data_IF_080315034928
#
_entry.id   IF_080315034928
#
_cell.length_a   1.000
_cell.length_b   1.000
_cell.length_c   1.000
_cell.angle_alpha   90.00
_cell.angle_beta   90.00
_cell.angle_gamma   90.00
#
_symmetry.space_group_name_H-M   'P 1'
#
loop_
_entity.id
_entity.type
_entity.pdbx_description
1 polymer ?
#
# COMPACT_ATOMS: atom_id res chain seq x y z
N UNK A 1 14.31 -10.10 7.76
CA UNK A 1 12.54 -10.44 7.84
C UNK A 1 12.13 -10.42 9.14
N UNK A 2 11.41 -9.35 9.22
CA UNK A 2 10.41 -9.32 10.12
C UNK A 2 8.67 -9.45 10.27
N UNK A 3 8.10 -9.75 11.07
CA UNK A 3 6.47 -9.05 11.28
C UNK A 3 6.20 -8.18 11.90
N UNK A 4 5.70 -7.55 11.40
CA UNK A 4 5.23 -6.22 12.17
C UNK A 4 4.15 -6.18 13.16
N UNK A 5 3.94 -6.14 14.23
CA UNK A 5 3.07 -6.23 14.99
C UNK A 5 2.07 -5.11 15.68
N UNK A 6 2.04 -4.50 14.50
CA UNK A 6 0.71 -3.09 14.86
C UNK A 6 -0.30 -3.97 13.53
N UNK A 7 0.48 -4.00 12.73
CA UNK A 7 -0.39 -4.90 11.39
C UNK A 7 -0.60 -6.00 10.59
N UNK A 8 0.63 -6.86 11.36
CA UNK A 8 0.91 -8.24 10.76
C UNK A 8 1.63 -8.48 9.12
N UNK A 9 2.14 -7.62 8.75
CA UNK A 9 2.78 -7.49 7.54
C UNK A 9 3.89 -8.18 7.40
N UNK A 10 4.52 -8.90 6.77
CA UNK A 10 5.79 -9.37 6.75
C UNK A 10 6.74 -8.02 5.87
N UNK A 11 7.47 -7.85 6.81
CA UNK A 11 8.92 -7.00 6.16
C UNK A 11 10.04 -7.63 5.63
N UNK A 12 10.39 -7.66 4.15
CA UNK A 12 11.38 -9.19 3.88
C UNK A 12 12.84 -8.83 3.92
N UNK A 13 13.25 -7.07 4.51
CA UNK A 13 14.55 -7.09 4.90
C UNK A 13 14.62 -6.48 6.57
N UNK A 14 15.34 -7.19 7.03
CA UNK A 14 15.44 -6.84 8.11
C UNK A 14 16.50 -5.21 8.87
N UNK A 15 17.05 -4.91 7.32
CA UNK A 15 17.50 -3.39 7.86
C UNK A 15 16.33 -2.19 7.68
N UNK A 16 15.36 -2.70 7.60
CA UNK A 16 14.57 -1.67 7.61
C UNK A 16 13.73 -1.44 9.25
N UNK A 17 14.02 -0.01 9.51
CA UNK A 17 13.99 0.43 10.91
C UNK A 17 11.96 0.61 10.93
N UNK A 18 11.76 0.16 10.36
CA UNK A 18 9.89 0.99 10.09
C UNK A 18 9.25 -0.11 8.82
N UNK A 19 7.99 -0.77 9.32
CA UNK A 19 7.17 -1.42 8.44
C UNK A 19 6.58 -0.36 7.36
N UNK A 20 6.71 -1.05 5.97
CA UNK A 20 6.39 -0.12 4.83
C UNK A 20 4.81 0.29 5.05
N UNK A 21 3.87 -1.03 5.64
CA UNK A 21 2.60 -0.77 5.38
C UNK A 21 1.96 0.20 6.61
N UNK A 22 2.52 0.48 7.55
CA UNK A 22 1.89 0.77 8.60
C UNK A 22 3.13 2.33 8.87
N UNK A 23 4.25 1.82 8.78
CA UNK A 23 5.49 3.04 9.41
C UNK A 23 5.43 2.74 11.21
N UNK A 24 5.00 1.49 11.66
CA UNK A 24 4.98 0.99 13.31
C UNK A 24 6.96 0.93 13.01
N UNK A 25 7.15 1.07 13.73
CA UNK A 25 8.81 0.94 14.03
C UNK A 25 9.07 -0.43 14.81
N UNK A 26 10.32 -1.23 13.66
CA UNK A 26 10.43 -3.01 14.18
C UNK A 26 10.34 -2.61 15.67
N UNK A 27 10.92 -1.86 17.10
CA UNK A 27 11.04 -2.25 17.50
C UNK A 27 9.82 -1.84 18.98
N UNK A 28 8.84 -1.05 18.27
CA UNK A 28 7.67 -0.05 18.79
C UNK A 28 7.20 -0.67 19.66
N UNK A 29 6.89 -0.08 21.23
CA UNK A 29 6.08 0.12 22.73
C UNK A 29 4.78 -0.44 21.88
N UNK A 30 4.01 -1.39 23.23
CA UNK A 30 2.53 -1.39 23.08
C UNK A 30 1.45 0.08 22.94
N UNK A 31 2.14 1.01 23.50
CA UNK A 31 1.60 2.52 23.27
C UNK A 31 1.86 2.91 21.88
N UNK A 32 2.81 2.98 21.17
CA UNK A 32 3.06 3.00 19.72
C UNK A 32 2.72 2.53 19.05
N UNK A 33 2.52 1.11 19.07
CA UNK A 33 1.73 -0.10 18.59
C UNK A 33 -0.05 0.27 18.12
N UNK A 34 -0.74 0.90 19.62
CA UNK A 34 -1.99 1.56 19.64
C UNK A 34 -1.87 2.65 19.27
N UNK A 35 -1.16 3.61 19.24
CA UNK A 35 -1.24 5.03 18.56
C UNK A 35 -0.94 4.81 16.76
N UNK A 36 -0.33 3.81 16.46
CA UNK A 36 -0.42 3.49 14.47
C UNK A 36 -1.33 3.11 14.20
N UNK A 37 -2.32 1.59 15.14
CA UNK A 37 -3.31 1.22 14.53
C UNK A 37 -4.93 2.06 14.64
N UNK A 38 -4.37 3.10 15.33
CA UNK A 38 -5.52 3.84 15.69
C UNK A 38 -5.52 5.19 14.47
N UNK A 39 -4.49 5.65 14.12
CA UNK A 39 -3.77 6.15 12.64
C UNK A 39 -4.92 5.44 11.84
N UNK A 40 -4.49 4.16 11.29
CA UNK A 40 -5.11 3.44 10.58
C UNK A 40 -6.91 3.79 9.94
N UNK A 41 -7.29 4.28 11.12
CA UNK A 41 -8.62 4.56 10.50
C UNK A 41 -9.29 5.44 10.50
N UNK A 42 -8.12 6.62 9.99
CA UNK A 42 -8.47 7.85 9.47
C UNK A 42 -8.46 7.48 7.69
N UNK A 43 -9.50 8.26 7.48
CA UNK A 43 -9.53 8.38 5.64
C UNK A 43 -8.82 9.01 5.46
N UNK A 44 -8.55 8.51 3.99
CA UNK A 44 -7.83 9.16 2.69
C UNK A 44 -7.98 10.42 2.64
N UNK A 45 -7.26 11.22 2.46
CA UNK A 45 -7.69 12.59 2.12
C UNK A 45 -6.99 13.47 1.43
N UNK A 46 -7.35 14.12 0.29
CA UNK A 46 -6.61 14.91 -0.79
C UNK A 46 -5.92 15.86 -0.69
N UNK A 47 -4.09 15.53 -0.06
CA UNK A 47 -3.86 16.67 0.30
C UNK A 47 -3.86 18.61 -0.45
N UNK A 48 -4.68 18.22 -1.26
CA UNK A 48 -4.88 19.45 -2.05
C UNK A 48 -5.86 20.48 -1.88
N UNK A 49 -7.07 19.76 -1.84
CA UNK A 49 -8.48 20.08 -1.59
C UNK A 49 -9.25 19.44 0.53
N UNK A 50 -8.31 18.90 0.50
CA UNK A 50 -8.50 18.46 2.16
C UNK A 50 -10.09 17.05 1.85
N UNK A 51 -9.97 17.01 0.44
CA UNK A 51 -11.18 16.20 0.34
C UNK A 51 -11.38 14.83 0.56
N UNK A 52 -12.58 13.81 1.16
CA UNK A 52 -11.94 12.04 0.86
C UNK A 52 -11.91 11.67 -0.58
N UNK A 53 -10.38 10.50 -0.79
CA UNK A 53 -10.61 10.24 -2.06
C UNK A 53 -11.17 9.28 -2.09
N UNK A 54 -11.89 8.88 -3.40
CA UNK A 54 -12.67 7.70 -3.37
C UNK A 54 -12.06 6.73 -4.41
N UNK A 55 -11.87 4.70 -3.98
CA UNK A 55 -11.85 3.84 -4.39
C UNK A 55 -12.09 3.78 -6.07
N UNK A 56 -11.04 4.06 -6.60
CA UNK A 56 -11.56 3.31 -8.45
C UNK A 56 -11.10 2.34 -8.94
N UNK A 57 -10.60 1.43 -7.92
CA UNK A 57 -10.24 -0.04 -8.42
C UNK A 57 -8.67 -0.40 -8.21
N UNK A 58 -8.00 -1.41 -8.29
CA UNK A 58 -7.02 -2.00 -7.97
C UNK A 58 -6.64 -2.08 -9.51
N UNK A 59 -5.55 -1.69 -9.90
CA UNK A 59 -4.62 -1.85 -11.24
C UNK A 59 -3.35 -2.69 -11.12
N UNK A 60 -3.19 -3.67 -11.89
CA UNK A 60 -1.86 -4.51 -12.51
C UNK A 60 -1.41 -3.96 -13.41
N UNK A 61 -0.34 -3.36 -12.99
CA UNK A 61 1.17 -2.92 -13.75
C UNK A 61 1.42 -4.07 -14.35
N UNK A 62 2.02 -4.02 -15.60
CA UNK A 62 3.17 -4.74 -16.44
C UNK A 62 4.61 -4.15 -16.74
N UNK A 63 5.70 -4.57 -15.38
CA UNK A 63 6.81 -3.89 -16.07
C UNK A 63 7.22 -5.12 -17.03
N UNK A 64 7.22 -4.86 -18.31
CA UNK A 64 7.80 -5.30 -19.24
C UNK A 64 7.38 -6.08 -20.93
N UNK A 65 7.13 -5.33 -21.51
CA UNK A 65 7.34 -5.64 -22.81
C UNK A 65 7.81 -5.05 -23.76
N UNK A 66 9.18 -5.52 -23.76
CA UNK A 66 10.80 -5.32 -24.93
C UNK A 66 11.16 -6.57 -24.88
N UNK A 67 10.37 -7.66 -25.37
CA UNK A 67 11.01 -8.78 -25.85
C UNK A 67 11.74 -8.53 -27.16
N UNK A 68 13.38 -8.49 -27.07
CA UNK A 68 13.97 -7.55 -28.02
C UNK A 68 14.87 -8.28 -27.80
N UNK A 69 16.20 -9.54 -27.92
CA UNK A 69 17.14 -9.81 -28.22
C UNK A 69 18.21 -9.48 -26.84
N UNK A 70 17.97 -10.47 -25.71
CA UNK A 70 19.06 -11.23 -24.72
C UNK A 70 18.76 -11.73 -23.88
N UNK A 71 19.07 -13.42 -24.19
CA UNK A 71 18.04 -14.17 -23.21
C UNK A 71 18.55 -13.88 -21.80
N UNK A 72 17.86 -15.22 -20.51
CA UNK A 72 18.17 -16.10 -19.67
C UNK A 72 18.42 -15.16 -18.61
N UNK A 73 17.99 -14.04 -18.51
CA UNK A 73 18.19 -12.93 -17.33
C UNK A 73 16.86 -12.56 -16.91
N UNK A 74 15.75 -13.06 -17.81
CA UNK A 74 14.43 -11.86 -17.45
C UNK A 74 13.27 -12.51 -16.79
N UNK A 75 13.58 -13.84 -16.43
CA UNK A 75 12.67 -15.16 -15.62
C UNK A 75 12.36 -14.42 -13.98
N UNK A 76 13.19 -13.81 -13.47
CA UNK A 76 13.38 -13.30 -12.12
C UNK A 76 12.73 -12.08 -11.54
N UNK A 77 12.17 -11.46 -12.39
CA UNK A 77 11.64 -9.51 -11.88
C UNK A 77 10.36 -9.55 -12.78
N UNK A 78 9.64 -10.40 -13.31
CA UNK A 78 8.12 -9.80 -13.09
C UNK A 78 7.23 -9.80 -11.87
N UNK A 79 7.91 -8.62 -11.08
CA UNK A 79 7.38 -8.24 -10.13
C UNK A 79 5.78 -7.92 -10.64
N UNK A 80 4.80 -8.83 -10.35
CA UNK A 80 2.96 -8.36 -10.63
C UNK A 80 2.83 -6.91 -9.21
N UNK A 81 3.26 -5.72 -9.65
CA UNK A 81 2.55 -4.82 -9.15
C UNK A 81 1.74 -4.70 -8.87
N UNK A 82 0.55 -4.86 -7.98
CA UNK A 82 -0.78 -4.17 -8.17
C UNK A 82 -0.98 -3.21 -6.64
N UNK A 83 -1.60 -2.38 -7.08
CA UNK A 83 -1.83 -1.17 -6.69
C UNK A 83 -3.46 -0.85 -6.54
N UNK A 84 -3.58 -0.54 -5.72
CA UNK A 84 -4.85 0.56 -5.51
C UNK A 84 -4.99 1.71 -6.08
N UNK A 85 -6.03 1.88 -6.76
CA UNK A 85 -6.46 3.38 -7.45
C UNK A 85 -7.09 4.23 -6.41
N UNK A 86 -7.10 5.22 -5.91
CA UNK A 86 -8.09 6.49 -4.98
C UNK A 86 -7.77 7.71 -6.11
N UNK A 87 -8.93 8.51 -6.24
CA UNK A 87 -8.67 9.54 -7.30
C UNK A 87 -9.91 10.85 -6.29
N UNK A 88 -9.18 11.77 -6.40
CA UNK A 88 -10.14 13.40 -5.23
C UNK A 88 -11.39 13.46 -6.76
N UNK A 89 -12.79 13.22 -6.46
CA UNK A 89 -13.50 14.02 -6.99
C UNK A 89 -13.55 15.45 -7.26
N UNK A 90 -12.51 16.24 -6.49
CA UNK A 90 -12.73 17.55 -6.33
C UNK A 90 -12.28 18.61 -7.52
N UNK A 91 -10.27 17.73 -7.45
CA UNK A 91 -9.70 18.04 -8.48
C UNK A 91 -8.82 17.07 -9.44
N UNK A 92 -9.51 15.73 -9.38
CA UNK A 92 -8.95 14.74 -10.82
C UNK A 92 -7.56 14.54 -10.16
N UNK A 93 -7.09 14.92 -8.81
CA UNK A 93 -5.66 14.04 -8.54
C UNK A 93 -5.77 12.34 -8.25
N UNK A 94 -4.64 11.27 -9.07
CA UNK A 94 -4.67 9.86 -8.49
C UNK A 94 -3.87 10.00 -7.58
N UNK A 95 -4.07 8.95 -6.91
CA UNK A 95 -2.80 8.12 -5.93
C UNK A 95 -2.88 6.55 -5.63
N UNK A 96 -1.97 6.43 -5.82
CA UNK A 96 -1.53 4.54 -6.02
C UNK A 96 -0.82 4.37 -4.80
N UNK A 97 -1.92 2.83 -4.46
CA UNK A 97 -1.35 2.44 -3.31
C UNK A 97 -1.21 1.34 -3.03
N UNK A 98 0.11 0.54 -2.64
CA UNK A 98 0.47 -0.55 -2.39
C UNK A 98 -0.62 -1.54 -1.73
N UNK A 99 -0.79 -2.48 -2.30
CA UNK A 99 -2.00 -3.62 -1.39
C UNK A 99 -2.12 -3.55 0.00
N UNK A 100 -3.51 -2.99 0.33
CA UNK A 100 -3.46 -3.63 1.92
C UNK A 100 -3.48 -2.41 2.72
N UNK A 101 -3.13 -0.70 1.77
CA UNK A 101 -3.08 0.37 2.37
C UNK A 101 -4.35 0.90 1.85
N UNK A 102 -4.98 2.20 2.71
CA UNK A 102 -6.63 2.44 2.47
C UNK A 102 -7.72 1.57 2.47
N UNK A 103 -7.55 -0.31 2.88
CA UNK A 103 -8.45 -0.76 2.95
C UNK A 103 -9.44 -0.33 3.41
N UNK A 104 -9.58 0.29 4.59
CA UNK A 104 -10.24 0.25 5.29
C UNK A 104 -11.55 2.12 4.58
N UNK A 105 -11.03 2.88 3.64
CA UNK A 105 -11.61 3.22 2.55
C UNK A 105 -12.19 2.91 1.49
N UNK A 106 -11.76 1.54 1.15
CA UNK A 106 -12.32 0.83 0.12
C UNK A 106 -13.87 0.78 0.47
N UNK A 107 -14.07 0.82 1.20
CA UNK A 107 -15.74 0.48 1.21
C UNK A 107 -16.54 -0.86 1.22
N UNK A 108 -15.56 -2.01 1.83
CA UNK A 108 -15.86 -3.55 2.05
C UNK A 108 -16.93 -3.19 2.77
N UNK A 109 -18.26 -3.96 1.74
CA UNK A 109 -19.43 -4.02 2.76
C UNK A 109 -19.14 -5.54 2.83
N UNK A 110 -19.18 -6.30 3.93
CA UNK A 110 -18.79 -7.60 4.16
C UNK A 110 -20.04 -8.17 3.33
N UNK A 111 -20.07 -8.93 2.33
CA UNK A 111 -20.69 -9.79 1.93
C UNK A 111 -21.47 -9.72 0.29
N UNK A 112 -20.92 -11.08 -0.41
CA UNK A 112 -21.41 -11.72 -1.52
C UNK A 112 -21.19 -13.18 -1.95
#
# INVERSE_FOLDING_TARGET
>A
MWTCRACGAVVDDDDWDACWKCSAPKNASAEEIETVRNRRSKVLTCHRCDSRLEYAGTKRFHEGSRLGVFGDLAELFVKRESYDVYFCPTCGKVEFYIDGIGDADRGETEGG
#
